data_IF_246852967697
#
_entry.id   IF_246852967697
#
_cell.length_a   1.000
_cell.length_b   1.000
_cell.length_c   1.000
_cell.angle_alpha   90.00
_cell.angle_beta   90.00
_cell.angle_gamma   90.00
#
_symmetry.space_group_name_H-M   'P 1'
#
loop_
_entity.id
_entity.type
_entity.pdbx_description
1 polymer ?
#
# COMPACT_ATOMS: atom_id res chain seq x y z
N UNK A 1 -52.59 57.79 13.27
CA UNK A 1 -52.20 56.91 13.68
C UNK A 1 -51.67 55.89 12.51
N UNK A 2 -51.78 55.94 11.12
CA UNK A 2 -51.93 54.77 10.21
C UNK A 2 -50.00 54.80 9.61
N UNK A 3 -49.75 56.12 9.51
CA UNK A 3 -48.15 56.85 9.21
C UNK A 3 -46.94 55.94 9.75
N UNK A 4 -46.96 56.04 11.35
CA UNK A 4 -46.16 55.83 11.85
C UNK A 4 -45.47 54.13 12.53
N UNK A 5 -46.89 53.88 12.10
CA UNK A 5 -46.54 52.07 11.92
C UNK A 5 -45.95 51.65 10.50
N UNK A 6 -46.31 52.23 9.66
CA UNK A 6 -45.24 52.15 7.84
C UNK A 6 -44.41 52.66 8.62
N UNK A 7 -43.63 53.47 8.77
CA UNK A 7 -41.97 53.85 9.14
C UNK A 7 -41.74 52.87 10.10
N UNK A 8 -42.25 52.22 11.33
CA UNK A 8 -41.49 51.44 11.86
C UNK A 8 -41.55 50.12 11.26
N UNK A 9 -42.43 49.87 10.74
CA UNK A 9 -41.91 48.35 9.93
C UNK A 9 -41.66 48.41 8.68
N UNK A 10 -41.04 49.34 7.84
CA UNK A 10 -40.14 49.95 7.46
C UNK A 10 -38.61 49.57 7.60
N UNK A 11 -38.53 50.37 8.51
CA UNK A 11 -37.14 50.47 9.32
C UNK A 11 -36.67 48.92 9.77
N UNK A 12 -37.62 48.11 10.62
CA UNK A 12 -37.40 46.76 11.05
C UNK A 12 -36.94 45.77 9.90
N UNK A 13 -37.91 46.19 8.64
CA UNK A 13 -37.20 45.61 7.61
C UNK A 13 -36.14 45.82 6.90
N UNK A 14 -35.32 46.86 7.09
CA UNK A 14 -34.17 47.64 6.51
C UNK A 14 -33.19 47.24 7.26
N UNK A 15 -33.66 46.86 8.79
CA UNK A 15 -32.69 46.39 9.87
C UNK A 15 -32.61 45.05 10.01
N UNK A 16 -33.19 44.09 9.54
CA UNK A 16 -33.52 42.84 9.47
C UNK A 16 -32.34 42.24 8.20
N UNK A 17 -32.81 43.17 7.11
CA UNK A 17 -32.40 42.79 5.91
C UNK A 17 -30.62 43.57 5.81
N UNK A 18 -30.62 44.32 6.48
CA UNK A 18 -28.84 44.86 6.70
C UNK A 18 -28.52 43.26 8.10
N UNK A 19 -29.04 43.15 8.60
CA UNK A 19 -28.57 41.80 9.85
C UNK A 19 -27.95 41.18 8.86
N UNK A 20 -29.11 40.58 8.01
CA UNK A 20 -29.07 39.37 7.38
C UNK A 20 -28.07 39.40 6.32
N UNK A 21 -27.61 40.48 5.44
CA UNK A 21 -26.61 40.94 4.75
C UNK A 21 -25.54 40.72 5.36
N UNK A 22 -25.42 41.54 6.70
CA UNK A 22 -24.10 41.27 7.48
C UNK A 22 -23.89 39.90 8.50
N UNK A 23 -24.60 39.28 8.41
CA UNK A 23 -24.83 37.54 8.96
C UNK A 23 -24.03 36.82 7.58
N UNK A 24 -24.93 36.94 6.86
CA UNK A 24 -24.27 36.22 5.13
C UNK A 24 -22.87 36.87 4.40
N UNK A 25 -22.36 38.08 4.43
CA UNK A 25 -21.21 38.78 4.52
C UNK A 25 -20.15 37.97 5.78
N UNK A 26 -20.18 37.51 6.73
CA UNK A 26 -19.60 37.24 7.88
C UNK A 26 -19.61 35.55 7.44
N UNK A 27 -20.69 34.89 7.31
CA UNK A 27 -20.64 33.17 6.36
C UNK A 27 -20.09 33.12 5.10
N UNK A 28 -19.76 34.36 4.47
CA UNK A 28 -19.03 34.00 2.66
C UNK A 28 -17.29 34.24 3.21
N UNK A 29 -17.25 35.57 4.23
CA UNK A 29 -15.58 35.79 4.44
C UNK A 29 -14.94 35.10 5.34
N UNK A 30 -15.21 33.45 5.64
CA UNK A 30 -14.83 31.95 6.08
C UNK A 30 -14.60 31.74 5.00
N UNK A 31 -14.28 31.82 3.70
CA UNK A 31 -13.95 30.97 2.80
C UNK A 31 -13.07 31.33 1.62
N UNK A 32 -11.85 31.41 2.38
CA UNK A 32 -10.22 31.29 1.59
C UNK A 32 -9.53 30.83 2.06
N UNK A 33 -8.97 30.15 2.87
CA UNK A 33 -7.90 29.18 3.35
C UNK A 33 -8.35 27.98 2.37
N UNK A 34 -7.39 27.71 1.70
CA UNK A 34 -7.07 26.40 0.73
C UNK A 34 -6.69 25.03 1.59
N UNK A 35 -7.88 24.35 2.07
CA UNK A 35 -7.60 23.71 2.95
C UNK A 35 -6.54 22.46 2.50
N UNK A 36 -5.65 22.42 3.37
CA UNK A 36 -4.43 21.83 2.64
C UNK A 36 -4.72 20.25 2.11
N UNK A 37 -4.24 19.75 0.57
CA UNK A 37 -4.49 18.67 0.16
C UNK A 37 -4.06 17.41 1.11
N UNK A 38 -5.00 16.03 1.54
CA UNK A 38 -4.32 15.28 2.27
C UNK A 38 -3.15 14.76 1.20
N UNK A 39 -2.36 13.75 2.32
CA UNK A 39 -1.06 13.63 1.67
C UNK A 39 -0.94 12.24 0.61
N UNK A 40 -0.45 12.36 -0.84
CA UNK A 40 -0.44 10.98 -1.72
C UNK A 40 0.08 10.22 -1.47
N UNK A 41 -0.02 8.75 -1.25
CA UNK A 41 0.34 7.84 -0.77
C UNK A 41 1.24 7.34 -1.72
N UNK A 42 1.14 7.43 -2.93
CA UNK A 42 1.66 7.02 -3.96
C UNK A 42 2.42 7.80 -4.13
N UNK A 43 3.02 8.62 -3.77
CA UNK A 43 4.68 10.05 -3.50
C UNK A 43 5.82 9.15 -2.31
N UNK A 44 5.25 8.22 -2.12
CA UNK A 44 5.98 7.30 -0.79
C UNK A 44 6.73 5.76 -1.27
N UNK A 45 5.70 5.27 -2.18
CA UNK A 45 6.29 3.95 -2.83
C UNK A 45 7.45 3.61 -3.93
N UNK A 46 8.13 2.67 -3.40
CA UNK A 46 9.16 2.30 -3.96
C UNK A 46 8.46 1.70 -5.33
N UNK A 47 7.33 1.22 -5.37
CA UNK A 47 7.04 0.68 -6.57
C UNK A 47 5.20 1.23 -6.96
N UNK A 48 5.40 2.59 -7.35
CA UNK A 48 4.13 3.53 -7.61
C UNK A 48 2.94 2.83 -8.44
N UNK A 49 3.42 2.16 -9.50
CA UNK A 49 3.04 1.36 -10.37
C UNK A 49 1.69 0.10 -9.32
N UNK A 50 2.76 -0.36 -8.84
CA UNK A 50 1.80 -1.52 -8.35
C UNK A 50 2.22 -2.66 -8.92
N UNK A 51 3.06 -2.84 -9.96
CA UNK A 51 2.80 -3.83 -10.98
C UNK A 51 4.38 -4.73 -10.31
N UNK A 52 3.78 -6.06 -9.67
CA UNK A 52 4.47 -6.78 -9.25
C UNK A 52 5.51 -7.42 -10.73
N UNK A 53 5.70 -7.80 -11.78
CA UNK A 53 6.89 -7.57 -12.55
C UNK A 53 6.90 -6.93 -13.92
N UNK A 54 7.73 -6.84 -14.30
CA UNK A 54 8.52 -6.32 -15.59
C UNK A 54 8.85 -7.07 -16.68
N UNK A 55 9.54 -8.30 -16.82
CA UNK A 55 10.32 -8.94 -17.34
C UNK A 55 11.05 -8.46 -17.81
N UNK A 56 11.80 -7.65 -17.06
CA UNK A 56 12.93 -6.87 -17.26
C UNK A 56 14.53 -7.75 -16.93
N UNK A 57 13.77 -9.11 -15.99
CA UNK A 57 15.09 -10.04 -15.70
C UNK A 57 15.47 -11.00 -16.27
N UNK A 58 16.27 -11.04 -16.66
CA UNK A 58 16.99 -12.41 -17.41
C UNK A 58 17.81 -13.33 -16.53
N UNK A 59 16.69 -14.06 -16.82
CA UNK A 59 17.46 -15.49 -15.52
C UNK A 59 18.35 -16.24 -16.15
N UNK A 60 18.52 -16.14 -17.21
CA UNK A 60 19.43 -17.54 -18.13
C UNK A 60 19.05 -18.54 -18.65
N UNK A 61 18.13 -18.93 -17.56
CA UNK A 61 17.52 -20.52 -17.80
C UNK A 61 16.10 -20.58 -18.50
N UNK A 62 15.79 -19.55 -19.40
CA UNK A 62 14.65 -19.79 -20.13
C UNK A 62 13.26 -19.54 -20.29
N UNK A 63 13.38 -18.66 -18.58
CA UNK A 63 12.06 -18.53 -17.69
C UNK A 63 12.00 -17.26 -17.22
N UNK A 64 10.76 -16.81 -17.25
CA UNK A 64 10.69 -15.45 -16.45
C UNK A 64 10.61 -15.35 -15.12
N UNK A 65 11.01 -14.55 -14.04
CA UNK A 65 10.51 -14.84 -12.66
C UNK A 65 9.30 -15.20 -12.13
N UNK A 66 8.33 -14.52 -12.49
CA UNK A 66 6.69 -14.78 -12.52
C UNK A 66 6.55 -16.21 -12.76
N UNK A 67 7.08 -16.94 -13.95
CA UNK A 67 7.03 -18.06 -14.04
C UNK A 67 7.73 -18.94 -13.01
N UNK A 68 8.95 -18.83 -12.85
CA UNK A 68 9.68 -19.30 -12.00
C UNK A 68 9.04 -19.51 -10.46
N UNK A 69 8.18 -18.08 -10.05
CA UNK A 69 7.56 -18.06 -8.88
C UNK A 69 6.14 -19.47 -8.71
N UNK A 70 5.90 -19.51 -9.79
CA UNK A 70 4.58 -20.86 -9.83
C UNK A 70 5.40 -22.38 -9.97
N UNK A 71 6.61 -22.43 -10.16
CA UNK A 71 7.69 -23.49 -10.00
C UNK A 71 8.06 -23.54 -8.35
N UNK A 72 8.31 -22.23 -7.97
CA UNK A 72 8.14 -22.13 -6.22
C UNK A 72 7.29 -22.97 -5.63
N UNK A 73 6.57 -22.29 -6.01
CA UNK A 73 4.70 -22.36 -5.63
C UNK A 73 4.81 -24.13 -5.23
N UNK A 74 5.00 -24.79 -6.57
CA UNK A 74 4.63 -26.19 -6.38
C UNK A 74 5.78 -27.09 -5.41
N UNK A 75 7.17 -26.28 -5.47
CA UNK A 75 8.16 -27.22 -4.68
C UNK A 75 7.97 -26.71 -3.33
N UNK A 76 7.42 -26.00 -2.58
CA UNK A 76 7.38 -25.16 -1.28
C UNK A 76 6.70 -25.96 -0.34
N UNK A 77 5.87 -26.97 -0.79
CA UNK A 77 4.84 -27.76 0.05
C UNK A 77 6.01 -28.62 0.65
N UNK A 78 5.54 -29.52 1.85
CA UNK A 78 5.84 -30.33 2.72
C UNK A 78 4.98 -31.53 1.71
N UNK A 79 3.81 -31.49 1.59
CA UNK A 79 3.05 -32.59 1.28
C UNK A 79 2.37 -32.04 -0.82
N UNK A 80 2.81 -33.43 -1.48
CA UNK A 80 2.49 -32.77 -2.85
C UNK A 80 1.63 -32.97 -3.14
N UNK A 81 1.33 -31.66 -4.36
CA UNK A 81 -0.02 -31.43 -5.13
C UNK A 81 -1.05 -32.42 -5.89
N UNK A 82 -1.73 -32.21 -5.78
CA UNK A 82 -1.97 -33.36 -7.13
C UNK A 82 -2.28 -32.30 -8.59
N UNK A 83 -2.30 -32.62 -9.57
CA UNK A 83 -1.80 -31.95 -10.89
C UNK A 83 -3.11 -31.07 -11.31
N UNK A 84 -4.58 -31.68 -10.60
CA UNK A 84 -6.30 -31.08 -10.70
C UNK A 84 -5.90 -29.67 -9.31
N UNK A 85 -4.52 -29.66 -8.44
CA UNK A 85 -4.15 -28.15 -7.78
C UNK A 85 -4.55 -26.72 -8.47
N UNK A 86 -4.89 -25.88 -7.91
CA UNK A 86 -5.55 -24.69 -8.73
C UNK A 86 -4.49 -23.76 -8.14
N UNK A 87 -4.00 -23.19 -8.40
CA UNK A 87 -2.58 -22.15 -8.14
C UNK A 87 -3.62 -21.09 -7.58
N UNK A 88 -2.64 -20.39 -6.74
CA UNK A 88 -3.58 -18.84 -6.26
C UNK A 88 -4.34 -18.19 -6.85
N UNK A 89 -4.94 -16.70 -6.29
CA UNK A 89 -5.40 -15.81 -7.57
C UNK A 89 -4.60 -15.12 -8.00
N UNK A 90 -3.59 -14.73 -7.12
CA UNK A 90 -2.44 -13.79 -7.47
C UNK A 90 -1.80 -14.36 -8.65
N UNK A 91 -1.66 -15.17 -9.36
CA UNK A 91 -0.55 -15.92 -10.16
C UNK A 91 -1.76 -15.61 -11.49
N UNK A 92 -2.90 -15.48 -11.51
CA UNK A 92 -3.67 -15.08 -12.20
C UNK A 92 -3.98 -13.53 -12.86
N UNK A 93 -4.26 -12.48 -11.09
CA UNK A 93 -4.57 -11.73 -11.43
C UNK A 93 -3.26 -10.30 -11.00
N UNK A 94 -2.33 -10.99 -10.08
CA UNK A 94 -0.70 -9.80 -10.03
C UNK A 94 -0.08 -10.11 -11.46
N UNK A 95 0.03 -11.91 -11.43
CA UNK A 95 1.53 -12.12 -12.23
C UNK A 95 1.12 -12.34 -13.78
N UNK A 96 0.11 -12.39 -14.27
CA UNK A 96 -0.73 -12.46 -15.50
C UNK A 96 -0.84 -13.65 -16.04
N UNK A 97 -0.13 -15.00 -15.07
CA UNK A 97 0.00 -16.56 -15.86
C UNK A 97 -0.88 -17.39 -16.45
N UNK A 98 -1.10 -17.77 -17.85
CA UNK A 98 -1.40 -18.85 -18.08
C UNK A 98 -0.80 -19.94 -17.56
N UNK A 99 -0.77 -20.15 -15.63
CA UNK A 99 -0.81 -21.78 -15.17
C UNK A 99 -0.23 -22.99 -15.74
N UNK A 100 -1.99 -22.96 -16.19
CA UNK A 100 -1.73 -24.70 -17.18
C UNK A 100 -0.47 -24.65 -17.97
N UNK A 101 -0.51 -23.71 -18.93
CA UNK A 101 0.57 -24.20 -19.97
C UNK A 101 2.10 -23.57 -19.43
N UNK A 102 2.30 -22.87 -18.49
CA UNK A 102 3.61 -22.56 -17.23
C UNK A 102 4.03 -24.26 -16.73
N UNK A 103 2.86 -24.65 -16.40
CA UNK A 103 3.13 -25.88 -15.76
C UNK A 103 3.41 -27.18 -16.24
N UNK A 104 2.63 -27.11 -17.57
CA UNK A 104 2.42 -28.08 -19.27
C UNK A 104 4.18 -27.94 -19.82
N UNK A 105 4.56 -27.06 -19.73
CA UNK A 105 5.97 -26.36 -19.77
C UNK A 105 6.91 -27.16 -18.92
N UNK A 106 6.85 -26.79 -17.28
CA UNK A 106 7.62 -27.48 -16.31
C UNK A 106 7.96 -28.60 -16.53
N UNK A 107 6.45 -29.59 -16.71
CA UNK A 107 6.80 -31.49 -17.05
C UNK A 107 7.32 -31.67 -18.42
N UNK A 108 7.27 -30.94 -19.17
CA UNK A 108 7.79 -31.24 -20.72
C UNK A 108 9.30 -30.89 -20.88
N UNK A 109 9.93 -30.08 -19.47
CA UNK A 109 11.19 -29.54 -19.77
C UNK A 109 11.74 -30.01 -18.91
N UNK A 110 11.21 -31.10 -18.17
CA UNK A 110 11.61 -32.51 -16.86
C UNK A 110 12.16 -31.85 -15.20
N UNK A 111 11.44 -30.40 -14.92
CA UNK A 111 11.47 -29.67 -13.77
C UNK A 111 10.68 -30.45 -12.89
N UNK A 112 9.23 -30.73 -13.30
CA UNK A 112 8.23 -31.57 -13.00
C UNK A 112 7.42 -32.28 -13.21
N UNK A 113 7.47 -33.97 -12.24
CA UNK A 113 6.57 -35.19 -12.55
C UNK A 113 5.85 -35.51 -11.68
N UNK A 114 4.98 -36.18 -12.04
CA UNK A 114 3.99 -37.12 -11.33
C UNK A 114 5.02 -38.34 -10.19
N UNK A 115 4.67 -38.05 -8.92
CA UNK A 115 5.26 -39.23 -7.79
C UNK A 115 4.33 -40.34 -8.25
N UNK A 116 4.89 -41.61 -7.17
CA UNK A 116 4.03 -42.65 -7.51
C UNK A 116 2.75 -42.69 -6.99
N UNK A 117 2.12 -41.42 -6.24
CA UNK A 117 0.58 -41.09 -5.75
C UNK A 117 -0.34 -40.21 -6.98
N UNK A 118 0.59 -40.24 -7.97
CA UNK A 118 -0.11 -39.26 -9.47
C UNK A 118 0.09 -37.75 -8.76
N UNK A 119 1.02 -37.40 -7.10
CA UNK A 119 0.80 -35.81 -7.65
C UNK A 119 2.36 -35.17 -8.03
N UNK A 120 1.86 -34.12 -8.13
CA UNK A 120 3.63 -33.14 -8.68
C UNK A 120 4.09 -32.80 -7.56
N UNK A 121 5.39 -33.16 -7.93
CA UNK A 121 6.73 -33.03 -7.76
C UNK A 121 8.22 -32.35 -8.44
N UNK A 122 9.03 -31.87 -7.76
CA UNK A 122 10.02 -31.74 -8.04
C UNK A 122 10.91 -32.77 -8.92
N UNK A 123 11.55 -32.76 -10.16
CA UNK A 123 12.79 -33.46 -10.28
C UNK A 123 14.09 -32.82 -9.89
N UNK A 124 15.00 -33.63 -10.05
CA UNK A 124 16.28 -33.05 -9.59
C UNK A 124 16.79 -31.74 -9.86
N UNK A 125 16.52 -31.61 -11.34
CA UNK A 125 17.12 -30.15 -12.07
C UNK A 125 15.67 -29.30 -12.02
N UNK A 126 14.50 -29.33 -11.77
CA UNK A 126 13.16 -28.72 -10.67
C UNK A 126 13.96 -28.69 -9.36
N UNK A 127 14.47 -29.36 -8.77
CA UNK A 127 15.24 -28.48 -7.11
C UNK A 127 16.55 -27.69 -7.52
N UNK A 128 17.15 -27.99 -8.44
CA UNK A 128 17.94 -27.13 -8.32
C UNK A 128 17.74 -25.91 -9.03
N UNK A 129 16.79 -25.11 -9.59
CA UNK A 129 16.11 -24.38 -9.74
C UNK A 129 15.48 -23.64 -9.08
N UNK A 130 14.62 -24.71 -8.18
CA UNK A 130 13.90 -24.01 -6.92
C UNK A 130 14.36 -23.37 -5.98
N UNK A 131 15.25 -24.17 -5.72
CA UNK A 131 16.78 -23.82 -4.61
C UNK A 131 17.26 -22.42 -4.81
N UNK A 132 17.68 -22.04 -6.50
CA UNK A 132 18.23 -20.92 -6.81
C UNK A 132 17.17 -19.85 -6.44
N UNK A 133 15.78 -20.50 -6.87
CA UNK A 133 14.74 -19.29 -6.81
C UNK A 133 13.75 -19.04 -5.60
N UNK A 134 14.21 -19.61 -4.68
CA UNK A 134 12.97 -20.00 -3.39
C UNK A 134 13.14 -18.39 -2.97
N UNK A 135 13.56 -17.33 -3.54
CA UNK A 135 13.68 -16.66 -2.43
C UNK A 135 12.63 -15.30 -3.07
N UNK A 136 12.09 -16.00 -4.23
CA UNK A 136 10.99 -15.06 -5.04
C UNK A 136 10.00 -15.20 -4.23
N UNK A 137 9.96 -16.59 -3.31
CA UNK A 137 8.94 -16.14 -2.63
C UNK A 137 8.46 -15.49 -0.93
N UNK A 138 9.53 -15.38 -0.96
CA UNK A 138 10.03 -14.04 0.42
C UNK A 138 9.81 -12.54 -0.15
N UNK A 139 10.19 -12.19 -1.41
CA UNK A 139 9.76 -11.30 -2.16
C UNK A 139 8.32 -11.06 -2.43
N UNK A 140 7.41 -12.51 -2.87
CA UNK A 140 6.39 -12.47 -3.35
C UNK A 140 5.34 -12.15 -2.14
N UNK A 141 5.70 -12.42 -0.69
CA UNK A 141 5.00 -12.82 0.26
C UNK A 141 5.17 -11.22 1.14
N UNK A 142 6.16 -10.62 0.95
CA UNK A 142 6.03 -8.82 1.42
C UNK A 142 5.33 -7.97 1.39
N UNK A 143 5.24 -7.77 2.29
CA UNK A 143 3.25 -6.59 2.37
C UNK A 143 3.88 -5.16 3.61
N UNK A 144 4.16 -4.19 2.49
CA UNK A 144 4.49 -3.02 3.65
C UNK A 144 3.68 -2.57 4.32
N UNK A 145 3.52 -1.16 4.73
CA UNK A 145 2.97 -0.94 5.91
C UNK A 145 1.75 -0.23 4.74
N UNK A 146 2.25 0.75 3.80
CA UNK A 146 1.83 1.66 2.80
C UNK A 146 1.26 0.76 1.52
N UNK A 147 1.16 -0.59 1.73
CA UNK A 147 0.77 -1.88 0.68
C UNK A 147 1.57 -1.86 -0.37
N UNK A 148 2.93 -1.60 -0.08
CA UNK A 148 4.29 -2.01 -0.83
C UNK A 148 3.96 -2.99 -1.39
N UNK A 149 4.73 -3.40 -2.69
CA UNK A 149 4.38 -4.93 -2.87
C UNK A 149 5.68 -4.38 -4.29
N UNK A 150 6.78 -4.98 -3.78
CA UNK A 150 7.87 -5.16 -4.88
C UNK A 150 7.87 -5.55 -6.54
N UNK A 151 8.43 -5.09 -7.27
CA UNK A 151 8.55 -6.12 -8.59
C UNK A 151 9.67 -6.44 -8.40
N UNK A 152 9.52 -7.80 -8.77
CA UNK A 152 10.07 -8.63 -8.72
C UNK A 152 11.90 -8.51 -9.63
N UNK A 153 11.12 -8.34 -10.89
CA UNK A 153 12.24 -7.86 -11.86
C UNK A 153 13.48 -7.34 -11.25
N UNK A 154 12.79 -6.26 -10.58
CA UNK A 154 13.62 -4.97 -10.04
C UNK A 154 14.52 -5.05 -8.84
N UNK A 155 14.04 -6.00 -8.16
CA UNK A 155 14.33 -5.91 -6.71
C UNK A 155 15.52 -7.38 -6.54
N UNK A 156 14.47 -8.37 -7.79
CA UNK A 156 15.42 -10.06 -7.51
C UNK A 156 17.02 -10.32 -6.68
N UNK A 157 17.97 -9.44 -7.87
CA UNK A 157 19.31 -9.67 -7.71
C UNK A 157 19.73 -8.78 -6.46
N UNK A 158 19.11 -7.86 -5.91
CA UNK A 158 19.55 -7.71 -4.88
C UNK A 158 18.64 -7.34 -3.46
N UNK A 159 18.22 -8.31 -3.58
CA UNK A 159 17.16 -8.50 -2.48
C UNK A 159 17.47 -8.76 -1.01
N UNK A 160 17.63 -7.83 -0.16
CA UNK A 160 17.62 -8.51 1.12
C UNK A 160 16.31 -7.68 2.05
N UNK A 161 15.87 -8.39 2.90
CA UNK A 161 14.72 -9.08 3.43
C UNK A 161 14.67 -7.15 4.44
N UNK A 162 15.78 -7.40 5.47
CA UNK A 162 15.51 -6.58 6.50
C UNK A 162 15.93 -4.85 6.05
N UNK A 163 16.88 -4.62 4.89
CA UNK A 163 17.01 -3.67 4.33
C UNK A 163 16.28 -3.00 3.31
N UNK A 164 15.19 -4.00 2.38
CA UNK A 164 14.16 -3.73 1.91
C UNK A 164 13.10 -3.13 3.05
N UNK A 165 12.78 -3.67 3.77
CA UNK A 165 11.93 -3.46 5.30
C UNK A 165 12.07 -2.29 5.54
N UNK A 166 13.44 -1.70 5.99
CA UNK A 166 13.86 -1.16 6.99
C UNK A 166 13.39 0.78 6.08
N UNK A 167 13.98 0.45 4.70
CA UNK A 167 13.87 1.46 3.72
C UNK A 167 12.47 1.82 3.34
N UNK A 168 11.52 1.21 3.23
CA UNK A 168 9.86 0.74 3.48
C UNK A 168 9.52 1.47 4.96
N UNK A 169 10.09 1.47 5.70
CA UNK A 169 9.91 2.25 7.34
C UNK A 169 9.76 3.50 7.22
N UNK A 170 10.95 4.03 6.52
CA UNK A 170 11.59 5.18 6.50
C UNK A 170 10.37 6.14 5.30
N UNK A 171 9.86 5.38 4.29
CA UNK A 171 8.47 5.94 3.46
C UNK A 171 7.69 6.08 4.27
N UNK A 172 7.14 5.35 5.04
CA UNK A 172 6.16 4.69 6.03
C UNK A 172 5.96 6.72 6.80
N UNK A 173 7.11 6.48 7.10
CA UNK A 173 7.40 7.36 8.32
C UNK A 173 7.30 9.21 8.22
N UNK A 174 8.14 9.38 6.99
CA UNK A 174 7.36 10.42 5.92
C UNK A 174 6.22 10.70 5.40
N UNK A 175 5.73 9.58 5.14
CA UNK A 175 4.41 9.66 4.99
C UNK A 175 3.24 10.42 5.68
N UNK A 176 3.54 9.14 6.98
CA UNK A 176 2.73 9.73 8.32
C UNK A 176 3.20 11.03 9.02
N UNK A 177 4.45 11.37 8.42
CA UNK A 177 4.58 13.17 9.29
C UNK A 177 4.19 14.10 8.30
N UNK A 178 3.61 14.34 7.15
CA UNK A 178 2.70 14.37 6.27
C UNK A 178 1.08 14.43 7.00
N UNK A 179 0.74 13.40 6.73
CA UNK A 179 -1.11 13.38 7.56
C UNK A 179 -1.04 14.32 8.99
N UNK A 180 0.89 13.61 9.75
CA UNK A 180 0.23 14.78 11.30
C UNK A 180 0.38 16.01 10.82
N UNK A 181 0.94 16.19 10.09
CA UNK A 181 0.75 18.07 9.61
C UNK A 181 -0.41 18.35 8.71
N UNK A 182 -1.12 17.72 7.86
CA UNK A 182 -2.38 17.42 7.35
C UNK A 182 -3.23 18.05 8.57
N UNK A 183 -3.20 16.85 9.35
CA UNK A 183 -4.27 16.49 10.60
C UNK A 183 -4.04 17.83 11.75
N UNK A 184 -2.81 18.36 11.99
CA UNK A 184 -2.67 19.46 12.37
C UNK A 184 -3.30 20.61 12.61
N UNK A 185 -3.06 20.97 10.68
CA UNK A 185 -3.88 21.99 10.11
C UNK A 185 -5.48 22.17 10.20
N UNK A 186 -6.04 20.42 10.25
CA UNK A 186 -7.25 20.89 10.06
C UNK A 186 -7.94 20.60 11.52
N UNK A 187 -7.32 20.03 12.97
CA UNK A 187 -7.48 20.22 14.14
C UNK A 187 -7.71 21.91 14.34
N UNK A 188 -6.63 22.56 14.04
CA UNK A 188 -6.76 23.86 14.43
C UNK A 188 -7.72 24.73 13.64
N UNK A 189 -8.61 23.86 12.87
CA UNK A 189 -9.88 25.16 12.14
C UNK A 189 -11.23 24.86 13.33
N UNK A 190 -10.72 24.28 14.15
CA UNK A 190 -11.98 23.56 15.42
C UNK A 190 -11.72 24.18 16.86
N UNK A 191 -12.82 24.47 17.39
CA UNK A 191 -12.74 24.90 18.98
C UNK A 191 -11.91 23.91 19.91
N UNK A 192 -11.28 23.92 20.37
CA UNK A 192 -10.24 23.25 21.32
C UNK A 192 -11.25 22.22 22.06
N UNK A 193 -11.40 21.10 22.23
CA UNK A 193 -12.50 20.33 22.72
C UNK A 193 -13.45 19.92 21.94
N UNK A 194 -13.74 20.27 21.24
CA UNK A 194 -14.93 19.71 20.17
C UNK A 194 -14.42 18.05 19.83
N UNK A 195 -15.65 17.64 19.19
CA UNK A 195 -15.40 16.24 18.94
C UNK A 195 -14.97 15.88 17.73
N UNK A 196 -14.59 17.06 17.01
CA UNK A 196 -13.59 17.31 15.58
C UNK A 196 -12.32 17.49 15.99
N UNK A 197 -12.44 18.25 16.85
CA UNK A 197 -10.62 18.82 17.47
C UNK A 197 -10.05 17.29 18.11
N UNK A 198 -10.90 16.69 18.66
CA UNK A 198 -10.37 15.64 19.54
C UNK A 198 -10.00 14.30 18.66
N UNK A 199 -11.34 13.96 17.35
CA UNK A 199 -10.59 13.41 16.57
C UNK A 199 -9.11 13.52 15.73
N UNK A 200 -9.08 14.65 15.47
CA UNK A 200 -8.02 14.50 14.12
C UNK A 200 -6.42 14.86 15.82
N UNK A 201 -6.75 15.48 17.15
CA UNK A 201 -5.76 14.97 17.76
C UNK A 201 -5.72 13.67 18.70
N UNK A 202 -6.70 12.96 18.39
CA UNK A 202 -6.31 11.64 18.54
C UNK A 202 -5.14 10.73 17.19
N UNK A 203 -6.25 11.01 16.35
CA UNK A 203 -5.24 10.67 14.78
C UNK A 203 -3.93 11.11 14.86
N UNK A 204 -3.94 12.20 15.30
CA UNK A 204 -2.44 12.94 15.37
C UNK A 204 -1.36 12.12 16.39
N UNK A 205 -1.83 11.69 17.51
CA UNK A 205 -1.05 10.66 18.86
C UNK A 205 -1.16 9.48 18.46
N UNK A 206 -1.80 9.47 17.56
CA UNK A 206 -1.82 7.46 16.72
C UNK A 206 -0.69 7.74 15.75
N UNK A 207 -0.56 8.62 14.97
CA UNK A 207 0.38 8.16 14.03
C UNK A 207 2.08 8.62 14.50
N UNK A 208 1.52 9.70 15.37
CA UNK A 208 3.12 9.89 16.37
C UNK A 208 3.53 8.70 16.93
N UNK A 209 3.18 7.59 17.33
CA UNK A 209 3.00 6.07 17.90
C UNK A 209 3.61 5.77 17.17
N UNK A 210 2.97 5.46 15.77
CA UNK A 210 3.42 4.36 14.68
C UNK A 210 4.85 5.00 14.29
N UNK A 211 4.91 6.34 13.80
CA UNK A 211 6.36 6.82 13.73
C UNK A 211 7.14 6.24 14.53
N UNK A 212 7.18 6.51 16.28
CA UNK A 212 8.09 6.20 17.04
C UNK A 212 8.19 4.48 16.59
N UNK A 213 7.40 3.79 16.35
CA UNK A 213 7.18 2.49 16.52
C UNK A 213 8.08 1.85 15.29
N UNK A 214 7.97 2.44 14.07
CA UNK A 214 8.87 2.15 12.78
C UNK A 214 10.18 2.48 12.40
N UNK A 215 10.53 3.58 13.34
CA UNK A 215 11.63 4.49 13.38
C UNK A 215 12.51 3.44 14.31
N UNK A 216 12.50 2.89 15.29
CA UNK A 216 12.69 1.57 16.47
C UNK A 216 12.58 0.66 15.55
N UNK A 217 11.96 -0.26 14.62
CA UNK A 217 12.01 -1.28 14.02
C UNK A 217 12.95 -0.75 12.58
N UNK A 218 13.42 0.30 12.42
CA UNK A 218 13.99 0.62 11.21
C UNK A 218 15.74 0.96 11.55
N UNK A 219 15.54 0.84 12.99
CA UNK A 219 17.15 0.83 13.73
C UNK A 219 17.63 -0.52 14.15
N UNK A 220 17.04 -1.61 14.51
CA UNK A 220 16.70 -2.57 14.93
C UNK A 220 17.67 -3.53 13.33
N UNK A 221 16.47 -3.10 12.11
CA UNK A 221 16.80 -4.20 11.08
C UNK A 221 18.20 -3.64 10.26
N UNK A 222 18.88 -2.30 10.45
CA UNK A 222 19.71 -1.89 9.95
C UNK A 222 21.39 -2.48 10.61
N UNK A 223 21.03 -2.63 11.67
CA UNK A 223 21.82 -3.09 13.20
C UNK A 223 21.84 -4.66 12.86
N UNK A 224 21.10 -5.65 12.26
CA UNK A 224 21.59 -7.11 11.59
C UNK A 224 21.82 -7.07 10.48
N UNK A 225 22.06 -6.40 9.71
CA UNK A 225 23.02 -6.23 8.68
C UNK A 225 24.34 -5.49 8.54
N UNK A 226 24.87 -5.28 9.77
CA UNK A 226 26.10 -4.40 9.77
C UNK A 226 27.20 -5.88 10.84
#
# INVERSE_FOLDING_TARGET
MKFWNLVVKTLKQKNNQAVAEKVVKITESTTNIKSPSYPDLNKYRVNPSGKRYDDTYITGVGYKLREILLLVWWGRTKNPRKPTSKPPRYFFYDYHLNTKKTTDMFIRDGLLKKNKEGCITLTLSGKVLYDEYKILWEIHSYKGYIGELPNMDRVFHGWNYNSYKANNNLLEIRHLEDIVKYNTIMRDQYKKGSNEYNAFQQDIEQDKNQIALLFNEHQLLENIDN
#
